data_IF_619767598785
#
_entry.id   IF_619767598785
#
_cell.length_a   1.000
_cell.length_b   1.000
_cell.length_c   1.000
_cell.angle_alpha   90.00
_cell.angle_beta   90.00
_cell.angle_gamma   90.00
#
_symmetry.space_group_name_H-M   'P 1'
#
loop_
_entity.id
_entity.type
_entity.pdbx_description
1 polymer ?
#
# COMPACT_ATOMS: atom_id res chain seq x y z
N UNK A 1 -42.41 52.02 -29.04
CA UNK A 1 -42.00 51.18 -27.50
C UNK A 1 -40.66 50.85 -28.27
N UNK A 2 -39.46 51.66 -27.42
CA UNK A 2 -38.09 50.97 -27.42
C UNK A 2 -37.77 50.22 -26.84
N UNK A 3 -37.30 49.19 -26.26
CA UNK A 3 -37.01 47.94 -25.43
C UNK A 3 -36.00 49.06 -24.50
N UNK A 4 -35.80 49.06 -23.27
CA UNK A 4 -35.44 49.83 -22.36
C UNK A 4 -34.02 49.31 -22.28
N UNK A 5 -32.86 50.66 -22.68
CA UNK A 5 -31.47 50.17 -22.52
C UNK A 5 -31.17 50.06 -21.59
N UNK A 6 -31.85 50.17 -20.43
CA UNK A 6 -31.30 50.09 -18.65
C UNK A 6 -31.72 48.77 -18.77
N UNK A 7 -32.41 47.84 -19.48
CA UNK A 7 -32.48 46.18 -19.46
C UNK A 7 -31.66 45.40 -19.52
N UNK A 8 -31.19 45.81 -21.08
CA UNK A 8 -30.23 45.85 -21.73
C UNK A 8 -28.91 45.36 -20.93
N UNK A 9 -28.51 46.35 -20.36
CA UNK A 9 -27.31 47.09 -19.40
C UNK A 9 -27.51 46.39 -18.69
N UNK A 10 -28.54 46.12 -17.86
CA UNK A 10 -28.88 44.96 -16.67
C UNK A 10 -28.30 43.46 -16.64
N UNK A 11 -28.90 43.13 -17.70
CA UNK A 11 -28.95 41.57 -18.62
C UNK A 11 -27.35 41.53 -18.98
N UNK A 12 -26.31 42.43 -19.50
CA UNK A 12 -24.92 42.24 -19.73
C UNK A 12 -24.42 41.92 -18.54
N UNK A 13 -24.92 43.34 -17.79
CA UNK A 13 -24.47 43.21 -16.30
C UNK A 13 -24.12 42.09 -15.37
N UNK A 14 -25.48 41.43 -15.32
CA UNK A 14 -26.03 40.10 -14.77
C UNK A 14 -24.96 38.96 -15.54
N UNK A 15 -25.16 39.06 -17.02
CA UNK A 15 -24.12 37.44 -17.57
C UNK A 15 -22.60 37.67 -17.66
N UNK A 16 -22.24 39.46 -17.01
CA UNK A 16 -21.16 39.68 -17.07
C UNK A 16 -20.39 38.76 -15.49
N UNK A 17 -21.54 39.12 -14.38
CA UNK A 17 -20.88 39.15 -13.22
C UNK A 17 -21.16 37.53 -12.91
N UNK A 18 -22.02 36.83 -13.71
CA UNK A 18 -22.41 35.44 -13.55
C UNK A 18 -21.10 34.45 -14.57
N UNK A 19 -20.67 35.37 -15.34
CA UNK A 19 -19.16 35.09 -16.42
C UNK A 19 -18.08 35.06 -15.36
N UNK A 20 -18.33 35.50 -14.78
CA UNK A 20 -17.07 36.19 -13.45
C UNK A 20 -16.99 35.21 -11.86
N UNK A 21 -18.18 34.39 -12.04
CA UNK A 21 -18.58 33.56 -11.06
C UNK A 21 -18.79 32.06 -11.05
N UNK A 22 -18.49 31.73 -12.16
CA UNK A 22 -18.10 30.26 -12.44
C UNK A 22 -16.77 29.82 -11.80
N UNK A 23 -15.85 29.69 -11.46
CA UNK A 23 -14.28 29.14 -11.41
C UNK A 23 -14.23 28.40 -12.76
N UNK A 24 -13.13 29.31 -13.67
CA UNK A 24 -12.55 28.98 -14.82
C UNK A 24 -12.59 27.56 -15.17
N UNK A 25 -13.59 26.33 -15.61
CA UNK A 25 -13.34 24.75 -15.61
C UNK A 25 -12.00 24.80 -15.61
N UNK A 26 -11.25 24.78 -16.43
CA UNK A 26 -9.50 24.89 -16.63
C UNK A 26 -8.47 25.31 -15.46
N UNK A 27 -9.14 26.46 -14.87
CA UNK A 27 -8.03 26.86 -13.52
C UNK A 27 -8.62 25.24 -12.47
N UNK A 28 -9.78 25.27 -12.15
CA UNK A 28 -10.28 24.18 -11.25
C UNK A 28 -9.11 23.01 -12.17
N UNK A 29 -9.36 22.70 -12.65
CA UNK A 29 -8.72 20.93 -13.30
C UNK A 29 -6.85 21.60 -12.89
N UNK A 30 -6.23 23.00 -13.39
CA UNK A 30 -5.21 22.95 -12.71
C UNK A 30 -4.50 22.75 -11.13
N UNK A 31 -5.31 24.05 -10.18
CA UNK A 31 -5.36 23.77 -9.28
C UNK A 31 -5.38 22.10 -8.70
N UNK A 32 -6.73 21.00 -9.32
CA UNK A 32 -6.48 20.02 -8.42
C UNK A 32 -5.14 19.16 -9.07
N UNK A 33 -4.71 19.57 -10.51
CA UNK A 33 -3.57 18.48 -10.87
C UNK A 33 -2.48 19.23 -10.05
N UNK A 34 -2.06 20.27 -9.46
CA UNK A 34 -1.46 20.85 -8.90
C UNK A 34 -1.01 20.20 -7.23
N UNK A 35 -2.63 20.18 -6.71
CA UNK A 35 -2.89 19.59 -5.51
C UNK A 35 -2.54 18.16 -5.59
N UNK A 36 -2.29 17.20 -6.39
CA UNK A 36 -2.03 15.96 -6.08
C UNK A 36 -0.68 16.03 -7.04
N UNK A 37 0.15 16.63 -7.93
CA UNK A 37 1.28 16.75 -8.20
C UNK A 37 2.42 15.16 -7.75
N UNK A 38 2.22 15.61 -6.16
CA UNK A 38 3.45 14.68 -5.89
C UNK A 38 2.78 13.53 -6.02
N UNK A 39 1.86 12.87 -5.92
CA UNK A 39 1.41 11.70 -6.12
C UNK A 39 1.28 11.02 -7.68
N UNK A 40 1.18 12.26 -8.45
CA UNK A 40 1.19 11.75 -10.11
C UNK A 40 2.31 11.71 -10.43
N UNK A 41 3.39 12.32 -10.02
CA UNK A 41 5.12 12.30 -9.78
C UNK A 41 5.55 10.73 -9.90
N UNK A 42 4.98 10.02 -8.93
CA UNK A 42 5.60 8.65 -8.19
C UNK A 42 4.53 7.63 -8.78
N UNK A 43 3.18 7.93 -9.42
CA UNK A 43 2.72 6.84 -10.10
C UNK A 43 2.48 6.81 -11.66
N UNK A 44 2.70 7.75 -12.36
CA UNK A 44 2.70 7.71 -13.63
C UNK A 44 4.02 7.09 -14.11
N UNK A 45 3.54 6.19 -15.26
CA UNK A 45 4.51 5.78 -16.21
C UNK A 45 4.53 6.81 -17.41
N UNK A 46 5.63 7.60 -17.17
CA UNK A 46 6.06 8.73 -18.91
C UNK A 46 6.07 7.78 -20.39
N UNK A 47 6.73 7.30 -20.27
CA UNK A 47 6.70 6.28 -21.39
C UNK A 47 5.29 6.41 -22.18
N UNK A 48 4.55 5.06 -21.85
CA UNK A 48 2.98 4.78 -22.31
C UNK A 48 1.97 5.98 -22.48
N UNK A 49 2.27 6.80 -21.48
CA UNK A 49 1.66 8.41 -21.45
C UNK A 49 1.47 9.09 -22.44
N UNK A 50 2.65 9.38 -22.53
CA UNK A 50 3.52 10.22 -23.91
C UNK A 50 2.33 9.55 -25.00
N UNK A 51 2.64 8.59 -25.52
CA UNK A 51 2.47 8.01 -26.20
C UNK A 51 0.74 8.42 -27.03
N UNK A 52 -0.18 8.49 -26.18
CA UNK A 52 -1.71 8.83 -25.81
C UNK A 52 -1.73 10.14 -25.89
N UNK A 53 -0.62 10.90 -25.76
CA UNK A 53 -0.60 12.66 -25.58
C UNK A 53 -0.28 13.31 -27.19
N UNK A 54 -1.61 13.48 -27.90
CA UNK A 54 -1.58 14.26 -28.97
C UNK A 54 -1.21 15.58 -29.27
N UNK A 55 -1.83 16.08 -27.95
CA UNK A 55 -1.75 17.79 -27.85
C UNK A 55 -0.64 18.09 -27.71
N UNK A 56 0.48 17.46 -27.43
CA UNK A 56 1.87 17.82 -26.94
C UNK A 56 2.44 17.83 -28.20
N UNK A 57 3.50 18.70 -27.95
CA UNK A 57 4.21 19.25 -29.06
C UNK A 57 5.75 17.96 -29.50
N UNK A 58 5.87 17.68 -30.85
CA UNK A 58 7.35 16.98 -30.57
C UNK A 58 8.23 17.42 -30.16
N UNK A 59 8.52 18.46 -30.19
CA UNK A 59 10.06 19.11 -29.21
C UNK A 59 9.75 18.57 -27.54
N UNK A 60 8.76 19.01 -27.09
CA UNK A 60 8.42 18.59 -26.13
C UNK A 60 8.32 17.35 -24.94
N UNK A 61 7.71 16.65 -26.33
CA UNK A 61 8.07 15.15 -26.38
C UNK A 61 9.33 14.53 -25.90
N UNK A 62 10.16 15.31 -26.38
CA UNK A 62 11.76 14.79 -26.88
C UNK A 62 12.43 15.12 -25.82
N UNK A 63 12.17 16.43 -25.22
CA UNK A 63 12.45 16.51 -23.95
C UNK A 63 12.40 16.14 -23.05
N UNK A 64 10.71 15.47 -22.53
CA UNK A 64 10.52 14.70 -21.65
C UNK A 64 11.48 13.46 -21.62
N UNK A 65 11.11 13.25 -23.02
CA UNK A 65 12.05 11.56 -23.07
C UNK A 65 13.38 11.85 -22.31
N UNK A 66 14.19 12.81 -22.50
CA UNK A 66 15.56 13.49 -22.78
C UNK A 66 15.55 13.46 -20.81
N UNK A 67 15.02 14.26 -20.24
CA UNK A 67 14.77 14.34 -18.83
C UNK A 67 15.02 12.73 -18.33
N UNK A 68 13.99 11.95 -18.70
CA UNK A 68 13.81 10.71 -18.17
C UNK A 68 15.04 9.48 -18.52
N UNK A 69 15.88 9.75 -19.56
CA UNK A 69 17.30 9.08 -19.62
C UNK A 69 18.36 10.08 -18.51
N UNK A 70 17.91 11.37 -18.31
CA UNK A 70 19.34 11.78 -17.38
C UNK A 70 18.72 11.95 -16.20
N UNK A 71 17.66 12.62 -15.85
CA UNK A 71 17.16 12.62 -14.16
C UNK A 71 16.48 11.49 -13.59
N UNK A 72 15.90 10.51 -14.48
CA UNK A 72 14.68 9.19 -14.46
C UNK A 72 13.08 9.81 -13.99
N UNK A 73 12.43 9.04 -13.78
CA UNK A 73 11.54 8.75 -13.84
C UNK A 73 10.38 10.07 -13.06
N UNK A 74 10.85 10.14 -12.03
CA UNK A 74 10.42 11.54 -11.17
C UNK A 74 10.04 13.03 -11.64
N UNK A 75 11.23 13.18 -12.27
CA UNK A 75 11.30 14.31 -13.29
C UNK A 75 11.16 14.06 -14.06
N UNK A 76 10.94 13.25 -14.71
CA UNK A 76 9.91 13.27 -16.20
C UNK A 76 8.50 13.21 -15.70
N UNK A 77 7.81 12.65 -15.22
CA UNK A 77 6.61 12.93 -14.48
C UNK A 77 6.27 14.05 -14.13
N UNK A 78 7.11 14.60 -13.40
CA UNK A 78 6.53 16.35 -13.21
C UNK A 78 6.91 16.73 -14.66
N UNK A 79 8.13 16.99 -15.06
CA UNK A 79 8.30 18.07 -16.57
C UNK A 79 6.93 17.74 -16.95
N UNK A 80 6.44 16.40 -17.63
CA UNK A 80 5.50 16.42 -18.26
C UNK A 80 4.18 16.96 -17.85
N UNK A 81 3.60 17.30 -16.22
CA UNK A 81 2.73 17.43 -15.76
C UNK A 81 3.10 18.83 -15.85
N UNK A 82 4.23 19.61 -16.31
CA UNK A 82 4.21 21.14 -16.30
C UNK A 82 3.81 21.63 -17.74
N UNK A 83 4.43 20.35 -18.72
CA UNK A 83 3.67 20.28 -20.06
C UNK A 83 2.51 20.22 -20.43
N UNK A 84 1.66 19.53 -19.53
CA UNK A 84 0.82 19.50 -19.56
C UNK A 84 -0.22 20.81 -19.20
N UNK A 85 0.18 21.29 -17.95
CA UNK A 85 -0.44 22.78 -17.50
C UNK A 85 -0.01 24.03 -18.79
N UNK A 86 0.89 23.68 -19.57
CA UNK A 86 1.16 25.34 -20.26
C UNK A 86 0.07 25.52 -21.10
N UNK A 87 -0.31 26.89 -20.62
CA UNK A 87 -1.59 27.97 -21.65
C UNK A 87 -0.67 27.96 -22.84
N UNK A 88 -1.90 28.28 -23.98
CA UNK A 88 -2.99 27.83 -24.16
C UNK A 88 -3.56 26.35 -23.93
N UNK A 89 -4.94 26.00 -23.09
CA UNK A 89 -5.30 24.48 -23.44
C UNK A 89 -6.32 24.14 -24.51
N UNK A 90 -6.11 23.22 -25.37
CA UNK A 90 -7.29 23.03 -26.08
C UNK A 90 -8.51 22.78 -25.20
N UNK A 91 -9.74 22.70 -25.55
CA UNK A 91 -10.93 22.13 -25.70
C UNK A 91 -10.44 21.04 -25.31
N UNK A 92 -11.13 20.23 -24.07
CA UNK A 92 -11.54 19.07 -23.06
C UNK A 92 -9.29 18.38 -22.99
N UNK A 93 -8.90 19.46 -22.75
CA UNK A 93 -7.46 18.65 -22.51
C UNK A 93 -7.46 18.01 -21.31
N UNK A 94 -8.14 18.22 -20.22
CA UNK A 94 -8.13 17.66 -18.88
C UNK A 94 -8.27 16.14 -19.20
N UNK A 95 -9.43 16.04 -19.86
CA UNK A 95 -9.69 14.60 -20.06
C UNK A 95 -9.42 13.86 -21.17
N UNK A 96 -8.40 14.51 -22.61
CA UNK A 96 -7.81 13.67 -23.17
C UNK A 96 -6.34 13.47 -22.32
N UNK A 97 -5.78 14.33 -20.94
CA UNK A 97 -4.63 13.68 -20.69
C UNK A 97 -5.44 12.68 -19.19
N UNK A 98 -6.50 12.63 -18.98
CA UNK A 98 -6.46 11.54 -17.67
C UNK A 98 -6.57 10.51 -19.00
N UNK A 99 -7.39 10.16 -20.38
CA UNK A 99 -7.74 8.99 -20.77
C UNK A 99 -6.41 8.58 -21.49
N UNK A 100 -5.39 9.41 -21.67
CA UNK A 100 -3.67 8.78 -21.84
C UNK A 100 -3.66 8.38 -20.32
N UNK A 101 -3.66 8.96 -19.64
CA UNK A 101 -3.07 7.74 -18.21
C UNK A 101 -4.07 6.76 -18.05
N UNK A 102 -5.58 6.69 -18.79
CA UNK A 102 -6.20 5.54 -18.38
C UNK A 102 -5.57 4.31 -19.66
N UNK A 103 -4.86 4.59 -20.89
CA UNK A 103 -4.41 3.94 -21.96
C UNK A 103 -2.91 3.62 -21.57
N UNK A 104 -2.11 4.67 -20.63
CA UNK A 104 -1.02 4.50 -20.42
C UNK A 104 -0.36 4.21 -19.40
N UNK A 105 -1.36 2.62 -18.79
CA UNK A 105 -0.53 2.05 -17.50
C UNK A 105 -0.56 2.44 -16.48
N UNK A 106 -1.38 3.99 -16.36
CA UNK A 106 -0.89 4.85 -15.36
C UNK A 106 -2.90 5.10 -14.28
N UNK A 107 -3.55 3.85 -14.61
CA UNK A 107 -4.79 3.83 -14.24
C UNK A 107 -5.16 4.73 -12.48
N UNK A 108 -3.85 4.87 -11.79
CA UNK A 108 -4.01 4.90 -10.34
C UNK A 108 -4.19 6.49 -11.03
N UNK A 109 -3.30 6.96 -11.26
CA UNK A 109 -2.94 8.51 -11.65
C UNK A 109 -4.23 9.06 -12.22
N UNK A 110 -4.65 8.45 -12.97
CA UNK A 110 -6.67 8.62 -14.00
C UNK A 110 -6.94 8.58 -12.40
N UNK A 111 -7.45 7.57 -11.26
CA UNK A 111 -8.31 7.33 -10.54
C UNK A 111 -8.22 8.45 -9.27
N UNK A 112 -7.23 9.48 -9.35
CA UNK A 112 -6.56 10.16 -8.15
C UNK A 112 -7.08 11.51 -8.61
N UNK A 113 -7.44 11.44 -10.17
CA UNK A 113 -7.55 13.28 -11.44
C UNK A 113 -8.70 13.25 -11.03
N UNK A 114 -9.87 11.82 -11.00
CA UNK A 114 -10.98 11.90 -10.63
C UNK A 114 -11.46 11.79 -9.53
N UNK A 115 -11.02 11.91 -8.52
CA UNK A 115 -11.69 12.39 -7.20
C UNK A 115 -11.82 10.88 -6.37
N UNK A 116 -10.77 9.35 -6.76
CA UNK A 116 -10.78 8.15 -6.24
C UNK A 116 -9.76 7.80 -6.14
N UNK A 117 -9.44 7.36 -5.01
CA UNK A 117 -9.80 6.64 -4.06
C UNK A 117 -9.88 7.62 -2.75
N UNK A 118 -10.60 7.45 -2.07
CA UNK A 118 -11.05 8.00 -0.57
C UNK A 118 -10.06 8.07 -0.04
N UNK A 119 -9.86 9.60 1.15
CA UNK A 119 -8.13 9.40 1.30
C UNK A 119 -8.01 8.01 2.58
N UNK A 120 -9.37 7.87 3.08
CA UNK A 120 -8.63 6.67 4.24
C UNK A 120 -8.34 5.24 2.77
N UNK A 121 -8.53 5.15 1.84
CA UNK A 121 -8.38 4.04 1.29
C UNK A 121 -6.62 4.38 0.96
N UNK A 122 -6.47 5.52 0.44
CA UNK A 122 -4.95 5.90 0.16
C UNK A 122 -4.32 6.40 0.88
N UNK A 123 -4.33 6.22 2.71
CA UNK A 123 -3.36 6.13 3.47
C UNK A 123 -3.49 4.80 3.69
N UNK A 124 -4.36 3.64 3.71
CA UNK A 124 -3.96 2.27 4.10
C UNK A 124 -3.17 1.70 2.76
N UNK A 125 -3.44 2.32 1.30
CA UNK A 125 -2.68 2.07 0.16
C UNK A 125 -0.50 2.26 0.34
N UNK A 126 -0.84 3.53 1.10
CA UNK A 126 0.50 3.96 1.65
C UNK A 126 1.06 3.08 2.59
N UNK A 127 0.30 2.54 3.65
CA UNK A 127 1.01 1.67 4.50
C UNK A 127 1.28 0.48 4.15
N UNK A 128 0.46 -0.41 2.88
CA UNK A 128 0.55 -1.41 2.43
C UNK A 128 2.07 -1.18 1.66
N UNK A 129 2.30 0.13 0.54
CA UNK A 129 3.29 0.26 -0.17
C UNK A 129 4.69 0.93 0.79
N UNK A 130 4.61 1.37 2.15
CA UNK A 130 6.03 1.47 3.22
C UNK A 130 5.90 0.01 3.90
N UNK A 131 4.85 -1.01 4.09
CA UNK A 131 5.51 -1.97 3.81
C UNK A 131 6.00 -3.08 3.52
N UNK A 132 5.32 -2.81 2.18
CA UNK A 132 6.27 -3.70 1.35
C UNK A 132 7.69 -3.23 0.71
N UNK A 133 7.66 -1.92 1.19
CA UNK A 133 9.53 -1.53 0.88
C UNK A 133 10.35 -1.73 2.43
N UNK A 134 9.89 -1.81 3.60
CA UNK A 134 10.73 -1.95 4.94
C UNK A 134 10.70 -3.85 4.24
N UNK A 135 9.68 -4.34 4.16
CA UNK A 135 10.20 -6.21 3.94
C UNK A 135 10.98 -6.69 1.87
N UNK A 136 11.17 -5.57 1.88
CA UNK A 136 11.80 -5.92 -0.04
C UNK A 136 12.99 -6.80 0.04
N UNK A 137 13.87 -6.98 1.44
CA UNK A 137 14.82 -7.96 1.28
C UNK A 137 14.39 -9.12 1.83
N UNK A 138 13.25 -9.49 2.20
CA UNK A 138 12.59 -10.70 2.35
C UNK A 138 11.81 -11.31 1.31
N UNK A 139 11.21 -10.14 0.68
CA UNK A 139 10.62 -10.02 -0.52
C UNK A 139 11.16 -10.77 -1.54
N UNK A 140 12.72 -10.39 -1.81
CA UNK A 140 13.43 -10.44 -2.78
C UNK A 140 13.80 -12.10 -3.01
N UNK A 141 13.47 -13.28 -1.91
CA UNK A 141 14.04 -14.40 -1.98
C UNK A 141 12.80 -15.33 -2.24
N UNK A 142 11.71 -14.47 -3.25
CA UNK A 142 11.15 -15.39 -3.80
C UNK A 142 10.99 -15.82 -5.14
N UNK A 143 10.27 -16.82 -5.85
CA UNK A 143 10.65 -17.35 -7.00
C UNK A 143 9.84 -16.29 -7.99
N UNK A 144 10.65 -15.16 -8.07
CA UNK A 144 10.44 -13.59 -9.01
C UNK A 144 9.71 -14.28 -10.04
N UNK A 145 9.82 -15.75 -10.88
CA UNK A 145 9.36 -15.80 -12.18
C UNK A 145 8.00 -16.63 -11.94
N UNK A 146 7.47 -16.98 -10.64
CA UNK A 146 6.07 -18.20 -10.85
C UNK A 146 5.49 -16.53 -10.33
N UNK A 147 5.52 -15.86 -9.55
CA UNK A 147 4.81 -14.50 -8.88
C UNK A 147 4.72 -13.53 -9.77
N UNK A 148 5.71 -13.54 -10.87
CA UNK A 148 5.39 -12.49 -12.08
C UNK A 148 4.20 -13.34 -12.87
N UNK A 149 4.37 -14.04 -13.22
CA UNK A 149 3.51 -14.98 -14.09
C UNK A 149 2.02 -15.08 -13.36
N UNK A 150 1.74 -15.46 -12.89
CA UNK A 150 0.64 -15.67 -11.54
C UNK A 150 -0.06 -13.50 -11.16
N UNK A 151 0.95 -13.15 -10.96
CA UNK A 151 0.78 -11.33 -11.00
C UNK A 151 0.14 -11.13 -12.21
N UNK A 152 0.49 -11.40 -13.54
CA UNK A 152 0.02 -11.08 -14.77
C UNK A 152 -1.54 -11.87 -15.15
N UNK A 153 -1.46 -12.85 -14.52
CA UNK A 153 -2.66 -13.80 -14.22
C UNK A 153 -3.90 -13.51 -13.70
N UNK A 154 -3.20 -12.68 -12.97
CA UNK A 154 -4.53 -11.45 -11.76
C UNK A 154 -4.95 -10.27 -12.17
N UNK A 155 -4.23 -9.96 -13.48
CA UNK A 155 -4.26 -8.55 -14.14
C UNK A 155 -3.49 -7.81 -12.97
N UNK A 156 -2.68 -7.61 -11.85
CA UNK A 156 -2.00 -7.42 -11.22
C UNK A 156 -0.55 -6.24 -12.28
N UNK A 157 -0.68 -7.19 -13.48
CA UNK A 157 0.81 -6.61 -14.55
C UNK A 157 -0.02 -6.24 -15.76
N UNK A 158 0.57 -5.73 -16.77
CA UNK A 158 0.42 -5.64 -17.87
C UNK A 158 1.61 -6.00 -18.36
N UNK A 159 1.25 -6.88 -20.17
CA UNK A 159 1.86 -7.40 -20.69
C UNK A 159 3.61 -7.25 -20.57
N UNK A 160 3.35 -6.00 -21.17
CA UNK A 160 4.80 -5.32 -21.06
C UNK A 160 5.77 -5.18 -19.90
N UNK A 161 5.02 -5.31 -18.65
CA UNK A 161 5.94 -5.17 -17.24
C UNK A 161 6.16 -6.18 -17.03
N UNK A 162 5.29 -7.66 -17.36
CA UNK A 162 5.87 -8.91 -17.29
C UNK A 162 7.27 -9.07 -18.16
N UNK A 163 6.77 -8.82 -19.47
CA UNK A 163 8.36 -8.75 -20.09
C UNK A 163 9.57 -8.27 -19.62
N UNK A 164 8.94 -6.96 -18.88
CA UNK A 164 10.49 -6.07 -18.67
C UNK A 164 10.71 -6.88 -17.09
N UNK A 165 10.01 -7.38 -16.32
CA UNK A 165 10.70 -7.97 -15.53
C UNK A 165 11.40 -9.02 -15.39
N UNK A 166 10.48 -9.90 -16.54
CA UNK A 166 11.57 -11.46 -17.36
C UNK A 166 12.83 -10.85 -17.46
N UNK A 167 12.84 -10.02 -18.53
CA UNK A 167 14.19 -9.81 -19.16
C UNK A 167 15.22 -9.02 -17.89
N UNK A 168 14.44 -8.32 -16.75
CA UNK A 168 15.23 -7.84 -15.68
C UNK A 168 16.16 -9.29 -15.34
N UNK A 169 14.95 -10.26 -14.96
CA UNK A 169 15.82 -11.49 -14.57
C UNK A 169 16.63 -12.15 -15.14
N UNK A 170 16.38 -12.22 -16.31
CA UNK A 170 17.79 -12.91 -17.37
C UNK A 170 18.71 -11.87 -17.65
N UNK A 171 18.74 -10.33 -17.30
CA UNK A 171 19.51 -9.42 -17.39
C UNK A 171 21.10 -9.61 -16.01
N UNK A 172 20.36 -9.35 -15.05
CA UNK A 172 20.43 -8.96 -13.41
C UNK A 172 20.14 -10.17 -12.04
N UNK A 173 19.43 -11.38 -12.61
CA UNK A 173 19.13 -12.25 -12.03
C UNK A 173 18.37 -11.94 -11.14
N UNK A 174 17.37 -12.74 -10.36
CA UNK A 174 16.29 -13.14 -9.68
C UNK A 174 15.86 -12.00 -8.82
N UNK A 175 16.98 -11.50 -7.84
CA UNK A 175 16.41 -10.41 -6.85
C UNK A 175 16.34 -9.01 -7.90
N UNK A 176 17.57 -8.65 -8.58
CA UNK A 176 17.06 -7.21 -9.18
C UNK A 176 15.61 -7.56 -9.85
N UNK A 177 15.09 -8.79 -10.34
CA UNK A 177 14.13 -8.87 -11.27
C UNK A 177 12.75 -9.08 -10.24
N UNK A 178 12.91 -9.75 -8.94
CA UNK A 178 12.02 -9.42 -7.57
C UNK A 178 11.71 -7.89 -7.43
N UNK A 179 12.57 -7.17 -7.08
CA UNK A 179 12.53 -5.77 -7.11
C UNK A 179 11.72 -5.00 -7.75
N UNK A 180 11.87 -4.97 -9.27
CA UNK A 180 11.61 -4.41 -10.60
C UNK A 180 10.01 -5.11 -10.70
N UNK A 181 9.26 -6.43 -10.23
CA UNK A 181 8.24 -6.67 -9.86
C UNK A 181 7.74 -6.15 -9.07
N UNK A 182 8.25 -5.73 -7.51
CA UNK A 182 7.59 -5.37 -6.58
C UNK A 182 7.34 -3.51 -6.38
N UNK A 183 8.20 -2.93 -7.17
CA UNK A 183 8.39 -1.69 -7.72
C UNK A 183 6.80 -1.25 -8.60
N UNK A 184 6.81 -2.15 -9.71
CA UNK A 184 5.37 -2.05 -10.47
C UNK A 184 4.12 -1.90 -9.75
N UNK A 185 3.93 -3.39 -9.22
CA UNK A 185 3.26 -3.91 -8.25
C UNK A 185 2.45 -2.69 -6.79
N UNK A 186 3.26 -1.72 -6.35
CA UNK A 186 3.30 -0.40 -5.69
C UNK A 186 2.76 0.74 -6.42
N UNK A 187 2.44 0.51 -7.49
CA UNK A 187 2.29 1.50 -8.59
C UNK A 187 0.56 1.33 -8.80
N UNK A 188 0.22 0.09 -8.48
CA UNK A 188 -1.13 -0.16 -8.89
C UNK A 188 -2.52 0.21 -8.27
N UNK A 189 -3.65 0.16 -8.91
CA UNK A 189 -4.70 0.65 -8.03
C UNK A 189 -4.89 0.25 -6.75
N UNK A 190 -5.53 0.96 -5.52
CA UNK A 190 -5.91 0.10 -4.23
C UNK A 190 -6.71 -1.31 -4.63
N UNK A 191 -6.56 -1.91 -3.74
CA UNK A 191 -6.84 -3.55 -3.78
C UNK A 191 -5.35 -4.32 -4.17
N UNK A 192 -4.15 -4.04 -4.67
CA UNK A 192 -3.38 -4.61 -5.30
C UNK A 192 -2.61 -5.33 -4.43
N UNK A 193 -2.69 -4.88 -2.90
CA UNK A 193 -1.83 -5.91 -2.02
C UNK A 193 -2.45 -6.76 -1.26
N UNK A 194 -3.97 -6.80 -1.44
CA UNK A 194 -4.73 -8.13 -0.95
C UNK A 194 -4.60 -9.42 -2.63
N UNK A 195 -4.93 -8.99 -3.55
CA UNK A 195 -4.19 -9.65 -4.49
C UNK A 195 -2.98 -10.29 -4.81
N UNK A 196 -1.83 -9.67 -4.42
CA UNK A 196 -0.79 -9.95 -4.03
C UNK A 196 -0.42 -11.10 -3.11
N UNK A 197 -0.75 -11.06 -2.29
CA UNK A 197 -1.05 -11.92 -0.83
C UNK A 197 -1.79 -12.89 -1.48
N UNK A 198 -2.78 -13.25 -2.38
CA UNK A 198 -3.37 -13.96 -2.91
C UNK A 198 -2.41 -14.89 -4.10
N UNK A 199 -1.58 -13.93 -4.79
CA UNK A 199 -1.03 -14.59 -5.66
C UNK A 199 0.69 -15.42 -4.59
N UNK A 200 1.27 -14.35 -3.71
CA UNK A 200 1.81 -15.02 -3.11
C UNK A 200 1.40 -16.42 -2.24
N UNK A 201 -0.05 -17.04 -1.87
CA UNK A 201 -0.39 -18.11 -1.19
C UNK A 201 -0.65 -19.00 -2.09
N UNK A 202 -0.90 -18.70 -3.94
CA UNK A 202 -0.75 -20.00 -4.77
C UNK A 202 0.57 -20.29 -5.13
N UNK A 203 1.63 -19.93 -5.19
CA UNK A 203 2.63 -19.69 -5.45
C UNK A 203 3.80 -20.76 -3.90
N UNK A 204 2.70 -20.68 -2.77
CA UNK A 204 3.22 -21.56 -2.17
C UNK A 204 3.80 -20.85 -1.16
N UNK A 205 4.41 -19.35 -1.27
CA UNK A 205 5.07 -18.54 -0.51
C UNK A 205 4.61 -18.17 1.19
N UNK A 206 4.02 -18.96 1.53
CA UNK A 206 3.31 -18.49 3.06
C UNK A 206 4.36 -18.21 4.43
N UNK A 207 5.71 -18.27 4.17
CA UNK A 207 6.58 -17.75 4.78
C UNK A 207 6.29 -16.31 4.76
N UNK A 208 6.26 -15.88 3.61
CA UNK A 208 6.39 -14.45 3.20
C UNK A 208 4.62 -13.78 3.79
N UNK A 209 3.87 -14.30 3.23
CA UNK A 209 2.49 -14.29 3.61
C UNK A 209 2.20 -14.07 5.24
N UNK A 210 2.61 -14.82 5.80
CA UNK A 210 2.68 -14.33 7.69
C UNK A 210 3.68 -13.61 7.99
N UNK A 211 4.57 -13.23 7.57
CA UNK A 211 5.62 -11.86 7.56
C UNK A 211 4.86 -10.71 7.42
N UNK A 212 4.07 -10.71 6.37
CA UNK A 212 3.19 -9.30 5.15
C UNK A 212 2.02 -9.35 6.41
N UNK A 213 1.41 -10.23 6.70
CA UNK A 213 0.14 -10.10 7.45
C UNK A 213 0.41 -10.17 9.08
N UNK A 214 1.99 -10.39 9.25
CA UNK A 214 1.98 -9.93 10.83
C UNK A 214 1.53 -10.85 12.12
N UNK A 215 1.43 -12.28 11.47
CA UNK A 215 1.27 -13.62 12.03
C UNK A 215 1.82 -13.80 13.72
N UNK A 216 1.76 -13.89 14.95
CA UNK A 216 2.20 -13.67 15.97
C UNK A 216 3.24 -14.85 16.09
N UNK A 217 3.12 -16.07 15.81
CA UNK A 217 3.81 -17.22 16.04
C UNK A 217 5.09 -16.76 15.34
N UNK A 218 5.32 -16.42 14.53
CA UNK A 218 6.40 -16.45 13.51
C UNK A 218 7.53 -15.44 14.22
N UNK A 219 8.03 -14.94 14.67
CA UNK A 219 9.04 -13.44 15.53
C UNK A 219 9.42 -14.61 16.65
N UNK A 220 9.05 -15.96 17.39
CA UNK A 220 9.27 -16.78 18.59
C UNK A 220 10.48 -17.23 17.56
N UNK A 221 10.19 -17.68 16.32
CA UNK A 221 11.03 -18.94 15.40
C UNK A 221 12.14 -18.31 14.49
N UNK A 222 12.45 -16.92 14.79
CA UNK A 222 13.80 -16.56 14.23
C UNK A 222 14.51 -15.79 15.16
N UNK A 223 14.29 -16.29 16.24
CA UNK A 223 14.84 -15.47 17.71
C UNK A 223 16.11 -16.59 17.98
N UNK A 224 16.08 -17.40 17.66
CA UNK A 224 17.28 -18.92 18.58
C UNK A 224 17.58 -19.79 17.45
N UNK A 225 18.60 -18.98 16.60
CA UNK A 225 19.90 -20.03 16.59
C UNK A 225 21.17 -18.88 16.75
N UNK A 226 21.64 -18.93 18.04
CA UNK A 226 23.11 -18.36 18.59
C UNK A 226 22.86 -18.71 19.90
N UNK A 227 23.65 -19.83 19.95
CA UNK A 227 24.16 -19.82 21.06
C UNK A 227 23.52 -19.65 22.21
N UNK A 228 23.18 -21.14 23.18
CA UNK A 228 23.10 -21.08 24.38
C UNK A 228 24.64 -21.40 24.95
N UNK A 229 25.07 -20.32 25.56
CA UNK A 229 25.72 -20.40 26.94
C UNK A 229 25.63 -20.18 27.93
N UNK A 230 25.92 -21.11 28.94
CA UNK A 230 25.58 -21.05 30.21
C UNK A 230 25.43 -19.68 31.02
N UNK A 231 24.59 -19.42 32.17
CA UNK A 231 24.74 -18.72 33.07
C UNK A 231 25.86 -17.60 33.79
N UNK A 232 25.15 -16.50 33.93
CA UNK A 232 24.98 -15.77 35.36
C UNK A 232 24.42 -14.81 35.38
N UNK A 233 24.02 -14.68 36.54
CA UNK A 233 22.72 -14.19 37.76
C UNK A 233 23.37 -12.51 37.25
N UNK A 234 22.80 -11.96 36.97
CA UNK A 234 22.64 -10.45 37.51
C UNK A 234 21.37 -9.79 38.26
N UNK A 235 21.93 -9.39 39.24
CA UNK A 235 21.08 -8.73 40.52
C UNK A 235 20.39 -7.19 40.53
N UNK A 236 18.98 -7.45 40.40
CA UNK A 236 18.37 -6.28 40.66
C UNK A 236 19.02 -4.86 41.76
N UNK A 237 19.16 -3.72 40.93
CA UNK A 237 18.91 -2.44 41.40
C UNK A 237 18.74 -1.64 40.57
N UNK A 238 17.10 -0.99 40.87
CA UNK A 238 16.28 -0.08 40.33
C UNK A 238 17.40 1.42 40.91
N UNK A 239 17.30 2.33 39.93
CA UNK A 239 17.20 3.70 40.53
C UNK A 239 17.04 4.41 39.35
N UNK A 240 15.83 5.55 39.45
CA UNK A 240 15.51 6.93 38.44
C UNK A 240 16.43 7.97 38.60
N UNK A 241 16.57 8.58 38.19
CA UNK A 241 16.89 9.63 38.15
C UNK A 241 17.39 10.60 36.09
N UNK A 242 16.57 11.72 36.32
CA UNK A 242 15.99 12.30 34.88
C UNK A 242 17.36 13.42 34.88
N UNK A 243 17.19 14.07 33.57
CA UNK A 243 17.70 15.28 33.10
C UNK A 243 18.88 15.30 31.84
N UNK A 244 19.45 15.79 30.77
CA UNK A 244 18.41 17.08 30.09
C UNK A 244 19.48 16.65 28.81
N UNK A 245 18.76 17.07 27.88
CA UNK A 245 19.11 17.34 26.23
C UNK A 245 20.58 18.31 26.17
N UNK A 246 21.17 17.86 24.62
CA UNK A 246 22.00 18.42 24.20
C UNK A 246 22.47 18.35 23.40
N UNK A 247 21.66 18.84 22.10
CA UNK A 247 21.92 18.69 20.81
C UNK A 247 22.97 19.63 20.51
N UNK A 248 23.87 18.91 19.26
CA UNK A 248 25.27 20.10 18.30
C UNK A 248 25.43 19.25 17.12
N UNK A 249 24.51 19.61 15.87
CA UNK A 249 24.89 18.83 14.52
C UNK A 249 26.08 18.72 14.16
N UNK A 250 26.37 18.17 13.80
CA UNK A 250 27.00 17.83 12.08
C UNK A 250 28.62 18.26 11.66
N UNK A 251 28.78 18.28 10.16
CA UNK A 251 28.57 17.25 9.59
C UNK A 251 29.99 16.32 8.82
N UNK A 252 29.79 15.97 7.78
CA UNK A 252 30.21 15.23 6.36
C UNK A 252 31.66 14.42 6.63
N UNK A 253 31.89 13.25 6.13
CA UNK A 253 32.35 13.29 4.64
C UNK A 253 33.66 11.78 4.61
N UNK A 254 32.51 11.68 3.59
CA UNK A 254 33.37 10.65 2.17
C UNK A 254 34.25 9.18 2.53
N UNK A 255 33.82 8.21 1.63
CA UNK A 255 34.47 7.41 0.72
C UNK A 255 34.63 5.98 0.78
N UNK A 256 34.29 5.11 -0.21
CA UNK A 256 35.33 4.05 -0.27
C UNK A 256 35.86 2.91 0.02
N UNK A 257 35.71 1.78 0.34
CA UNK A 257 35.35 0.56 -1.26
C UNK A 257 36.39 -0.31 -0.89
N UNK A 258 36.69 -0.86 -1.40
CA UNK A 258 37.40 -2.44 -1.58
C UNK A 258 36.88 -3.61 -0.32
N UNK A 259 36.75 -4.86 -0.49
CA UNK A 259 37.64 -5.63 -1.52
C UNK A 259 36.79 -6.94 -1.24
N UNK A 260 36.48 -7.73 -2.55
CA UNK A 260 36.44 -8.74 -3.12
C UNK A 260 36.43 -10.23 -1.57
N UNK A 261 35.22 -11.53 -2.14
CA UNK A 261 35.88 -12.59 -2.26
C UNK A 261 36.58 -13.51 -1.57
N UNK A 262 35.93 -14.80 -0.76
CA UNK A 262 36.41 -16.09 -0.80
C UNK A 262 35.13 -16.98 -1.01
N UNK A 263 35.29 -17.74 -2.54
CA UNK A 263 34.26 -18.85 -2.47
C UNK A 263 35.23 -19.96 -1.89
N UNK A 264 34.27 -20.96 -1.32
CA UNK A 264 34.88 -22.24 -1.10
C UNK A 264 33.67 -23.12 -1.61
N UNK A 265 33.67 -23.62 -2.86
CA UNK A 265 32.40 -24.63 -3.25
C UNK A 265 33.44 -25.79 -2.72
N UNK A 266 32.85 -26.63 -2.34
CA UNK A 266 32.91 -28.74 -2.59
C UNK A 266 31.85 -29.00 -2.22
N UNK A 267 31.29 -29.69 -3.69
CA UNK A 267 30.60 -31.08 -3.82
C UNK A 267 30.68 -31.87 -3.38
N UNK A 268 29.70 -33.17 -2.73
CA UNK A 268 29.44 -34.27 -2.61
C UNK A 268 27.87 -34.90 -2.84
N UNK A 269 28.08 -35.95 -4.10
CA UNK A 269 26.78 -36.33 -4.31
C UNK A 269 25.96 -37.01 -3.80
N UNK A 270 25.08 -37.66 -3.63
CA UNK A 270 24.35 -39.12 -4.37
C UNK A 270 23.32 -39.65 -3.53
N UNK A 271 22.04 -39.60 -3.92
CA UNK A 271 21.13 -40.47 -3.76
C UNK A 271 19.86 -40.84 -2.82
N UNK A 272 17.91 -40.69 -3.57
CA UNK A 272 17.26 -40.65 -2.61
C UNK A 272 16.80 -42.66 -2.70
N UNK A 273 16.50 -43.37 -1.54
CA UNK A 273 14.85 -43.35 -1.32
C UNK A 273 13.85 -43.13 -0.18
N UNK A 274 12.98 -42.58 -0.04
CA UNK A 274 11.79 -43.71 0.30
C UNK A 274 10.37 -43.04 -0.24
N UNK A 275 9.50 -43.63 -0.82
CA UNK A 275 8.10 -43.53 -1.16
C UNK A 275 7.24 -44.71 -0.27
N UNK A 276 6.69 -43.75 0.72
CA UNK A 276 5.62 -44.79 1.51
C UNK A 276 3.69 -43.85 1.01
N UNK A 277 3.24 -43.65 0.23
CA UNK A 277 1.90 -43.56 0.25
C UNK A 277 1.01 -44.30 1.14
N UNK A 278 0.22 -43.74 2.25
CA UNK A 278 -1.03 -44.18 2.82
C UNK A 278 -1.91 -43.40 2.78
N UNK A 279 -2.91 -43.64 1.67
CA UNK A 279 -4.08 -43.12 1.53
C UNK A 279 -5.32 -43.75 2.46
N UNK A 280 -5.93 -42.58 3.02
CA UNK A 280 -6.75 -42.72 3.95
C UNK A 280 -7.87 -41.62 4.12
N UNK A 281 -9.03 -41.93 3.70
CA UNK A 281 -10.16 -41.88 4.07
C UNK A 281 -10.48 -40.10 3.68
N UNK A 282 -11.70 -39.44 2.63
CA UNK A 282 -12.56 -38.03 2.94
C UNK A 282 -12.93 -38.25 4.41
N UNK A 283 -13.13 -37.11 5.07
CA UNK A 283 -13.95 -36.61 5.70
C UNK A 283 -14.40 -35.57 5.52
N UNK A 284 -15.80 -35.05 5.41
CA UNK A 284 -16.29 -33.32 5.35
C UNK A 284 -15.39 -32.42 6.20
N UNK A 285 -15.86 -31.49 5.46
CA UNK A 285 -15.63 -29.78 5.96
C UNK A 285 -15.28 -29.75 7.07
N UNK A 286 -14.81 -29.52 8.06
CA UNK A 286 -14.53 -29.46 9.34
C UNK A 286 -14.94 -27.63 9.72
N UNK A 287 -15.65 -27.52 10.54
CA UNK A 287 -16.30 -26.78 10.84
C UNK A 287 -14.83 -25.48 11.56
N UNK A 288 -15.22 -24.21 11.07
CA UNK A 288 -13.84 -22.93 11.21
C UNK A 288 -13.68 -23.26 12.66
N UNK A 289 -12.48 -23.49 13.28
CA UNK A 289 -12.14 -23.43 14.81
C UNK A 289 -12.24 -22.31 15.35
N UNK A 290 -13.13 -22.24 16.41
CA UNK A 290 -13.65 -20.98 17.03
C UNK A 290 -12.33 -20.18 17.16
N UNK A 291 -11.63 -18.98 16.69
CA UNK A 291 -10.79 -18.54 17.65
C UNK A 291 -11.52 -17.51 18.44
N UNK A 292 -11.42 -18.13 20.11
CA UNK A 292 -11.65 -17.53 21.11
C UNK A 292 -11.18 -16.23 21.65
N UNK A 293 -11.96 -15.56 21.80
CA UNK A 293 -11.02 -13.55 21.89
C UNK A 293 -11.03 -14.01 23.60
N UNK A 294 -9.69 -13.90 23.74
CA UNK A 294 -8.68 -13.56 24.94
C UNK A 294 -8.36 -12.27 25.04
N UNK A 295 -9.28 -11.50 26.33
CA UNK A 295 -8.72 -10.11 26.54
C UNK A 295 -7.87 -9.94 27.27
N UNK A 296 -6.82 -9.03 27.24
CA UNK A 296 -5.46 -8.68 27.94
C UNK A 296 -6.50 -8.50 29.60
N UNK A 297 -5.67 -8.79 30.49
CA UNK A 297 -5.65 -8.36 31.90
C UNK A 297 -6.48 -7.46 32.34
N UNK A 298 -5.84 -5.97 31.91
CA UNK A 298 -6.51 -4.66 32.22
C UNK A 298 -8.13 -4.54 31.32
N UNK A 299 -8.39 -4.76 29.95
CA UNK A 299 -9.56 -5.34 28.96
C UNK A 299 -10.15 -6.12 30.08
N UNK A 300 -10.24 -7.42 30.49
CA UNK A 300 -11.08 -7.72 31.26
C UNK A 300 -11.57 -7.14 32.67
N UNK A 301 -10.69 -6.55 33.21
CA UNK A 301 -11.09 -5.36 34.86
C UNK A 301 -12.25 -4.54 34.41
N UNK A 302 -11.86 -3.97 33.26
CA UNK A 302 -12.69 -2.94 32.66
C UNK A 302 -14.11 -3.80 32.08
N UNK A 303 -13.90 -4.84 31.46
CA UNK A 303 -15.34 -5.34 31.23
C UNK A 303 -16.18 -6.34 32.19
N UNK A 304 -15.78 -6.79 33.44
CA UNK A 304 -15.81 -7.45 34.16
C UNK A 304 -17.73 -6.82 34.74
N UNK A 305 -17.68 -5.90 35.19
CA UNK A 305 -18.94 -5.16 35.26
C UNK A 305 -19.95 -5.24 34.64
N UNK A 306 -19.65 -5.15 33.10
CA UNK A 306 -20.48 -5.61 32.07
C UNK A 306 -21.38 -6.94 32.02
N UNK A 307 -20.09 -7.59 32.09
CA UNK A 307 -20.29 -9.00 32.45
C UNK A 307 -21.52 -9.71 33.27
N UNK A 308 -20.94 -8.68 34.60
CA UNK A 308 -21.80 -9.02 35.76
C UNK A 308 -23.73 -8.18 35.34
N UNK A 309 -23.23 -8.02 34.02
CA UNK A 309 -24.95 -6.81 33.82
C UNK A 309 -25.19 -5.44 33.71
N UNK A 310 -24.05 -4.59 34.35
CA UNK A 310 -24.28 -3.59 34.78
C UNK A 310 -23.95 -2.73 33.47
N UNK A 311 -24.53 -1.59 33.33
CA UNK A 311 -24.30 -0.62 32.57
C UNK A 311 -23.06 0.49 33.43
N UNK A 312 -22.49 0.22 31.99
CA UNK A 312 -21.03 0.72 32.32
C UNK A 312 -19.95 1.53 31.02
N UNK A 313 -19.57 2.57 31.50
CA UNK A 313 -18.79 3.27 30.31
C UNK A 313 -17.03 3.28 30.78
N UNK A 314 -16.66 2.67 29.78
CA UNK A 314 -15.63 2.42 29.45
C UNK A 314 -14.37 3.55 29.14
N UNK A 315 -13.52 4.14 29.55
CA UNK A 315 -12.82 4.95 29.81
C UNK A 315 -11.43 4.40 29.33
N UNK A 316 -10.95 3.87 28.18
CA UNK A 316 -9.92 3.56 27.77
C UNK A 316 -9.38 4.70 26.75
N UNK A 317 -7.88 4.59 26.76
CA UNK A 317 -7.23 5.62 25.61
C UNK A 317 -7.50 4.82 24.07
N UNK A 318 -7.12 5.43 23.21
CA UNK A 318 -7.25 4.98 21.35
C UNK A 318 -6.10 3.80 21.26
N UNK A 319 -5.89 2.91 20.10
CA UNK A 319 -5.38 2.17 20.61
C UNK A 319 -5.38 1.04 21.80
N UNK A 320 -5.98 0.95 23.06
CA UNK A 320 -6.35 -0.24 24.22
C UNK A 320 -7.00 -1.07 23.62
N UNK A 321 -7.99 -1.53 22.55
CA UNK A 321 -8.67 -2.05 22.32
C UNK A 321 -9.75 -1.66 22.85
N UNK A 322 -10.51 -0.98 22.60
CA UNK A 322 -12.07 -0.86 23.31
C UNK A 322 -12.90 -1.98 22.68
N UNK A 323 -13.12 -1.81 21.43
CA UNK A 323 -13.27 -2.75 20.14
C UNK A 323 -13.25 -4.24 20.55
N UNK A 324 -12.41 -3.92 21.08
CA UNK A 324 -12.15 -5.94 21.39
C UNK A 324 -12.85 -5.96 22.27
N UNK A 325 -12.55 -4.80 23.72
CA UNK A 325 -13.11 -5.43 24.48
C UNK A 325 -15.13 -5.37 24.78
N UNK A 326 -15.39 -4.68 23.95
CA UNK A 326 -17.33 -4.29 23.39
C UNK A 326 -17.27 -5.59 22.94
N UNK A 327 -16.54 -6.37 21.58
CA UNK A 327 -17.03 -7.25 20.74
C UNK A 327 -17.04 -8.27 21.95
N UNK A 328 -16.11 -8.60 22.71
CA UNK A 328 -16.17 -9.93 23.82
C UNK A 328 -17.06 -10.11 25.06
N UNK A 329 -17.83 -8.53 25.34
CA UNK A 329 -18.78 -8.50 26.03
C UNK A 329 -20.20 -8.92 25.43
N UNK A 330 -19.93 -8.34 24.25
CA UNK A 330 -21.06 -8.69 22.99
C UNK A 330 -21.34 -10.21 22.74
N UNK A 331 -20.37 -11.21 22.30
CA UNK A 331 -19.97 -12.76 22.46
C UNK A 331 -20.26 -13.02 23.77
N UNK A 332 -19.99 -12.91 25.26
CA UNK A 332 -20.51 -13.36 26.33
C UNK A 332 -21.88 -13.17 26.70
N UNK A 333 -22.58 -11.66 26.19
CA UNK A 333 -23.91 -11.82 26.09
C UNK A 333 -24.62 -12.46 25.70
N UNK A 334 -24.55 -12.78 24.31
CA UNK A 334 -25.34 -13.75 22.97
C UNK A 334 -24.67 -14.79 23.45
N UNK A 335 -23.87 -15.17 24.09
CA UNK A 335 -23.74 -16.99 24.70
C UNK A 335 -24.70 -17.23 25.89
N UNK A 336 -24.48 -16.38 26.59
CA UNK A 336 -25.38 -16.53 28.27
C UNK A 336 -26.63 -16.36 27.71
N UNK A 337 -27.54 -15.23 26.67
CA UNK A 337 -28.84 -15.90 26.32
C UNK A 337 -29.53 -16.75 25.67
N UNK A 338 -28.25 -17.29 24.56
CA UNK A 338 -28.62 -18.73 24.12
C UNK A 338 -28.81 -19.55 24.91
N UNK A 339 -28.12 -19.71 25.64
CA UNK A 339 -27.68 -20.75 26.97
C UNK A 339 -29.05 -20.83 28.06
N UNK A 340 -30.03 -19.38 28.07
CA UNK A 340 -30.97 -19.28 28.69
C UNK A 340 -32.29 -19.38 27.75
N UNK A 341 -31.30 -19.69 26.63
CA UNK A 341 -33.05 -20.15 25.18
C UNK A 341 -33.69 -18.43 24.98
N UNK A 342 -33.40 -17.45 25.58
CA UNK A 342 -34.03 -16.36 25.25
C UNK A 342 -33.29 -15.82 24.13
N UNK A 343 -33.54 -14.96 23.34
CA UNK A 343 -33.12 -14.03 22.14
C UNK A 343 -32.33 -12.67 23.13
N UNK A 344 -31.01 -12.89 21.82
CA UNK A 344 -30.02 -11.49 22.42
C UNK A 344 -30.42 -11.23 21.21
N UNK A 345 -30.11 -9.38 21.27
CA UNK A 345 -29.40 -8.51 20.46
C UNK A 345 -28.51 -7.45 21.01
N UNK A 346 -27.69 -6.99 19.66
CA UNK A 346 -26.71 -5.74 20.80
C UNK A 346 -26.86 -4.72 19.48
N UNK A 347 -26.78 -4.20 19.56
CA UNK A 347 -26.42 -2.66 18.63
C UNK A 347 -25.33 -2.01 18.94
N UNK A 348 -24.21 -1.79 17.50
CA UNK A 348 -23.58 -0.56 17.70
C UNK A 348 -23.79 0.60 17.13
N UNK A 349 -23.30 1.60 17.66
CA UNK A 349 -23.23 3.19 17.34
C UNK A 349 -21.95 3.58 16.92
N UNK A 350 -21.73 3.46 15.68
CA UNK A 350 -20.50 4.24 15.38
C UNK A 350 -20.66 5.53 14.59
N UNK A 351 -20.15 6.93 15.14
CA UNK A 351 -20.72 8.13 14.54
C UNK A 351 -19.86 8.28 13.07
#
# INVERSE_FOLDING_TARGET
MEPDRAEEQLAENLSRQIQIMEPDTDEQQEQFIETFRQRLKEKITVVPVLNHLHFISHEDKERILQTLKTEGDGSAANQLINVVLKKPHTEGWFRAFVDALIHGDSQYAAMVLEGSPKPEEEEENDYCVALVRLLAPSLVKMKTVDVCWECFSQKLLSQDDKDKVLAEIDTHGPGRGAWELLSRIVRRPPGWFSTFLLVLNKTEHYALVRELTGDPHWCEQQGHSGAASAGQEAESCDNTESMETRVTEEPDNDSTGLYASAELSKSIDGLPPDLSHSEAAAEAPRSPEKTEIVLRDYQMEVARPALEGKNIIICLPTGSGKTRAAVYITKKHLDSRREEGSPGKVVVLVN
#
